data_IF_983276367042
#
_entry.id   IF_983276367042
#
_cell.length_a   1.000
_cell.length_b   1.000
_cell.length_c   1.000
_cell.angle_alpha   90.00
_cell.angle_beta   90.00
_cell.angle_gamma   90.00
#
_symmetry.space_group_name_H-M   'P 1'
#
loop_
_entity.id
_entity.type
_entity.pdbx_description
1 polymer ?
#
# COMPACT_ATOMS: atom_id res chain seq x y z
N UNK A 1 -64.54 -36.09 -12.80
CA UNK A 1 -63.96 -36.36 -11.92
C UNK A 1 -62.11 -35.88 -12.03
N UNK A 2 -61.04 -35.60 -11.15
CA UNK A 2 -59.73 -35.75 -10.91
C UNK A 2 -59.15 -34.34 -11.60
N UNK A 3 -58.64 -33.51 -10.40
CA UNK A 3 -57.83 -32.47 -10.43
C UNK A 3 -56.67 -33.07 -9.91
N UNK A 4 -55.42 -32.71 -10.33
CA UNK A 4 -53.84 -33.38 -9.25
C UNK A 4 -53.43 -31.75 -9.28
N UNK A 5 -53.16 -31.85 -7.64
CA UNK A 5 -52.39 -31.01 -6.84
C UNK A 5 -51.86 -31.02 -6.39
N UNK A 6 -50.87 -30.12 -5.91
CA UNK A 6 -49.93 -30.01 -4.48
C UNK A 6 -48.48 -30.99 -4.68
N UNK A 7 -47.54 -30.35 -5.58
CA UNK A 7 -46.34 -30.41 -4.39
C UNK A 7 -45.73 -30.88 -3.36
N UNK A 8 -44.45 -31.49 -3.56
CA UNK A 8 -43.77 -31.68 -2.46
C UNK A 8 -42.35 -31.84 -2.37
N UNK A 9 -41.42 -30.30 -2.16
CA UNK A 9 -40.53 -30.72 -1.09
C UNK A 9 -39.22 -30.95 -1.33
N UNK A 10 -38.53 -29.51 -1.88
CA UNK A 10 -37.47 -29.89 -2.31
C UNK A 10 -36.61 -29.37 -0.90
N UNK A 11 -36.02 -30.48 -0.36
CA UNK A 11 -35.64 -30.14 0.96
C UNK A 11 -34.01 -29.47 0.67
N UNK A 12 -33.73 -27.95 1.00
CA UNK A 12 -32.55 -27.59 0.59
C UNK A 12 -31.48 -27.61 1.97
N UNK A 13 -30.96 -28.25 1.71
CA UNK A 13 -29.89 -28.86 3.41
C UNK A 13 -29.05 -27.40 2.80
N UNK A 14 -29.33 -26.71 4.25
CA UNK A 14 -28.36 -25.70 4.37
C UNK A 14 -27.07 -25.58 4.78
N UNK A 15 -26.16 -26.36 3.98
CA UNK A 15 -24.94 -26.70 4.60
C UNK A 15 -24.24 -25.43 4.99
N UNK A 16 -23.95 -24.75 6.30
CA UNK A 16 -23.08 -24.28 6.65
C UNK A 16 -21.88 -24.57 6.14
N UNK A 17 -21.28 -23.77 4.82
CA UNK A 17 -19.79 -23.71 5.26
C UNK A 17 -19.09 -23.58 6.15
N UNK A 18 -18.49 -23.82 7.26
CA UNK A 18 -17.53 -23.50 7.94
C UNK A 18 -16.37 -22.67 7.35
N UNK A 19 -16.39 -21.30 7.29
CA UNK A 19 -15.36 -20.65 6.41
C UNK A 19 -13.71 -21.15 7.80
N UNK A 20 -13.04 -21.26 7.04
CA UNK A 20 -12.13 -21.38 7.66
C UNK A 20 -11.28 -20.24 8.38
N UNK A 21 -10.92 -20.25 9.15
CA UNK A 21 -10.40 -18.91 10.50
C UNK A 21 -8.81 -18.89 9.88
N UNK A 22 -8.26 -18.00 9.17
CA UNK A 22 -6.88 -18.08 8.51
C UNK A 22 -6.41 -17.20 9.89
N UNK A 23 -5.60 -18.45 11.02
CA UNK A 23 -5.14 -18.06 12.72
C UNK A 23 -3.93 -16.88 11.76
N UNK A 24 -4.22 -15.49 12.24
CA UNK A 24 -3.28 -14.72 12.48
C UNK A 24 -2.05 -14.78 13.29
N UNK A 25 -1.00 -15.23 12.54
CA UNK A 25 -0.20 -15.12 13.45
C UNK A 25 0.57 -14.22 14.16
N UNK A 26 0.93 -14.32 15.49
CA UNK A 26 1.34 -13.04 16.28
C UNK A 26 2.65 -12.51 15.52
N UNK A 27 3.40 -11.56 15.05
CA UNK A 27 4.99 -11.36 14.80
C UNK A 27 5.48 -12.10 15.87
N UNK A 28 6.58 -12.70 15.52
CA UNK A 28 7.76 -13.60 16.37
C UNK A 28 8.63 -13.10 15.56
N UNK A 29 10.24 -12.63 16.52
CA UNK A 29 11.01 -12.87 16.09
C UNK A 29 12.07 -11.54 17.27
N UNK A 30 12.97 -11.77 17.02
CA UNK A 30 13.85 -10.23 18.00
C UNK A 30 14.26 -9.28 17.67
N UNK A 31 14.26 -8.06 18.43
CA UNK A 31 14.44 -6.97 17.40
C UNK A 31 16.01 -6.69 17.17
N UNK A 32 15.71 -5.96 16.06
CA UNK A 32 17.40 -5.79 15.92
C UNK A 32 17.47 -4.38 15.65
N UNK A 33 18.68 -3.37 15.18
CA UNK A 33 19.10 -2.34 15.04
C UNK A 33 18.16 -2.04 13.70
N UNK A 34 17.74 -1.42 13.24
CA UNK A 34 17.55 -0.88 12.04
C UNK A 34 18.54 -0.62 10.62
N UNK A 35 18.51 -1.33 9.77
CA UNK A 35 20.22 -1.20 9.21
C UNK A 35 19.50 -0.44 7.32
N UNK A 36 20.18 0.05 6.92
CA UNK A 36 19.91 1.03 5.24
C UNK A 36 19.36 -0.31 4.36
N UNK A 37 19.54 -1.49 4.14
CA UNK A 37 18.94 -2.39 3.55
C UNK A 37 17.31 -2.38 3.89
N UNK A 38 16.81 -2.07 5.22
CA UNK A 38 15.13 -2.21 5.10
C UNK A 38 14.68 -1.27 4.71
N UNK A 39 15.16 -0.02 4.34
CA UNK A 39 14.64 0.95 3.69
C UNK A 39 14.55 0.59 1.56
N UNK A 40 15.85 -0.37 1.94
CA UNK A 40 15.74 -0.96 0.39
C UNK A 40 14.43 -1.31 -0.39
N UNK A 41 14.21 -1.37 -1.69
CA UNK A 41 13.12 -2.09 -2.05
C UNK A 41 13.49 -4.20 -2.15
N UNK A 42 12.71 -4.24 -1.74
CA UNK A 42 13.07 -6.05 -1.51
C UNK A 42 12.35 -6.60 -2.97
N UNK A 43 13.26 -7.67 -2.88
CA UNK A 43 12.42 -8.61 -4.05
C UNK A 43 10.65 -8.85 -4.19
N UNK A 44 10.73 -8.98 -5.11
CA UNK A 44 9.14 -8.88 -5.57
C UNK A 44 8.45 -10.19 -4.88
N UNK A 45 7.60 -10.77 -4.10
CA UNK A 45 7.70 -12.41 -3.74
C UNK A 45 6.35 -12.50 -3.94
N UNK A 46 5.99 -12.77 -5.54
CA UNK A 46 4.73 -13.23 -6.00
C UNK A 46 3.76 -12.07 -7.12
N UNK A 47 2.98 -12.74 -7.68
CA UNK A 47 2.21 -11.73 -8.45
C UNK A 47 1.49 -10.47 -7.61
N UNK A 48 1.40 -10.40 -6.31
CA UNK A 48 0.32 -9.44 -5.97
C UNK A 48 1.31 -8.90 -4.47
N UNK A 49 2.44 -8.58 -5.02
CA UNK A 49 3.27 -8.19 -3.70
C UNK A 49 3.27 -6.93 -4.24
N UNK A 50 3.13 -6.42 -2.51
CA UNK A 50 2.75 -4.74 -2.74
C UNK A 50 3.54 -4.35 -1.84
N UNK A 51 4.60 -2.89 -1.49
CA UNK A 51 5.55 -2.26 -0.85
C UNK A 51 5.42 -0.80 -1.04
N UNK A 52 5.48 -0.29 0.32
CA UNK A 52 4.86 1.13 0.72
C UNK A 52 5.60 1.77 1.26
N UNK A 53 6.50 2.79 1.29
CA UNK A 53 7.19 3.68 1.74
C UNK A 53 6.42 5.05 2.48
N UNK A 54 6.36 4.44 3.54
CA UNK A 54 5.15 5.80 4.82
C UNK A 54 5.79 6.85 5.19
N UNK A 55 5.82 8.08 4.83
CA UNK A 55 6.27 9.28 5.60
C UNK A 55 5.21 9.98 6.43
N UNK A 56 5.54 10.16 7.22
CA UNK A 56 4.48 10.72 8.42
C UNK A 56 5.20 11.73 8.88
N UNK A 57 4.69 12.78 9.21
CA UNK A 57 4.83 14.13 9.42
C UNK A 57 4.06 14.77 10.73
N UNK A 58 4.09 14.65 11.97
CA UNK A 58 3.40 15.44 12.36
C UNK A 58 3.67 16.90 12.72
N UNK A 59 3.03 18.48 12.73
CA UNK A 59 2.93 19.34 12.97
C UNK A 59 2.26 19.82 13.79
N UNK A 60 2.50 21.39 13.91
CA UNK A 60 1.55 21.76 15.02
C UNK A 60 -0.01 21.73 14.73
N UNK A 61 -1.08 22.18 16.02
CA UNK A 61 -2.37 22.46 15.96
C UNK A 61 -2.92 21.33 15.07
N UNK A 62 -2.49 19.77 15.46
CA UNK A 62 -2.80 18.87 15.38
C UNK A 62 -2.84 18.66 13.11
N UNK A 63 -1.91 19.13 12.59
CA UNK A 63 -1.95 18.89 11.39
C UNK A 63 -1.10 17.69 11.22
N UNK A 64 -1.63 17.06 10.22
CA UNK A 64 -0.47 15.91 10.10
C UNK A 64 -0.28 15.89 8.49
N UNK A 65 0.79 15.09 8.30
CA UNK A 65 1.03 14.99 6.59
C UNK A 65 1.37 13.38 6.18
N UNK A 66 0.75 13.05 5.49
CA UNK A 66 1.34 11.72 4.99
C UNK A 66 1.56 11.50 3.71
N UNK A 67 2.67 10.77 3.61
CA UNK A 67 3.08 10.88 2.14
C UNK A 67 3.42 9.33 1.79
N UNK A 68 2.72 8.37 1.22
CA UNK A 68 3.46 7.28 0.43
C UNK A 68 3.95 7.26 -0.88
N UNK A 69 5.01 6.52 -1.23
CA UNK A 69 5.97 5.94 -2.08
C UNK A 69 5.11 4.48 -2.53
N UNK A 70 4.85 4.13 -3.56
CA UNK A 70 4.94 2.45 -3.82
C UNK A 70 4.93 2.20 -5.07
N UNK A 71 5.25 0.63 -4.64
CA UNK A 71 4.80 -0.22 -6.24
C UNK A 71 4.12 -1.05 -5.66
N UNK A 72 3.32 -1.61 -6.86
CA UNK A 72 2.06 -2.43 -6.49
C UNK A 72 1.89 -2.78 -7.58
N UNK A 73 1.50 -4.40 -7.70
CA UNK A 73 1.14 -5.78 -8.32
C UNK A 73 -0.19 -6.42 -8.20
N UNK A 74 -1.14 -6.33 -9.20
CA UNK A 74 -2.04 -6.67 -8.85
C UNK A 74 -2.87 -8.01 -9.84
N UNK A 75 -1.78 -8.84 -10.12
CA UNK A 75 -1.65 -10.25 -10.70
C UNK A 75 -2.31 -10.08 -11.95
N UNK A 76 -2.99 -10.67 -12.15
CA UNK A 76 -3.54 -11.25 -14.09
C UNK A 76 -4.54 -9.58 -14.26
N UNK A 77 -5.07 -8.99 -13.04
CA UNK A 77 -6.33 -7.37 -13.33
C UNK A 77 -5.72 -6.60 -13.94
N UNK A 78 -4.69 -6.00 -13.52
CA UNK A 78 -3.40 -4.96 -14.16
C UNK A 78 -2.21 -5.03 -14.43
N UNK A 79 -1.79 -4.34 -15.23
CA UNK A 79 -0.42 -4.51 -15.45
C UNK A 79 0.19 -3.48 -13.89
N UNK A 80 1.92 -4.07 -13.30
CA UNK A 80 2.26 -3.66 -12.41
C UNK A 80 2.79 -1.93 -12.75
N UNK A 81 2.41 -1.60 -11.31
CA UNK A 81 2.27 0.27 -11.28
C UNK A 81 3.68 0.83 -10.58
N UNK A 82 3.76 1.84 -9.95
CA UNK A 82 4.44 2.20 -9.03
C UNK A 82 3.34 3.93 -8.78
N UNK A 83 3.11 4.11 -7.49
CA UNK A 83 2.32 5.38 -7.00
C UNK A 83 2.97 6.14 -5.84
N UNK A 84 2.38 7.01 -6.16
CA UNK A 84 2.65 8.39 -4.82
C UNK A 84 1.65 9.27 -4.45
N UNK A 85 1.22 8.93 -3.00
CA UNK A 85 0.21 10.04 -2.78
C UNK A 85 0.62 10.68 -1.40
N UNK A 86 -0.20 12.31 -1.63
CA UNK A 86 0.49 12.81 -0.24
C UNK A 86 -0.84 13.47 0.00
N UNK A 87 -1.46 13.18 1.54
CA UNK A 87 -2.58 13.82 2.19
C UNK A 87 -1.64 15.19 3.67
N UNK A 88 -2.57 15.76 3.28
CA UNK A 88 -2.46 16.49 4.69
C UNK A 88 -3.77 16.93 4.93
N UNK A 89 -3.98 16.21 6.41
CA UNK A 89 -5.21 16.88 7.89
C UNK A 89 -5.15 17.45 8.30
N UNK A 90 -6.21 18.33 8.44
CA UNK A 90 -6.73 19.62 9.08
C UNK A 90 -5.43 20.55 8.79
N UNK A 91 -5.05 20.48 7.68
CA UNK A 91 -4.43 21.93 7.10
C UNK A 91 -5.39 22.95 7.15
N UNK A 92 -5.51 23.95 7.61
CA UNK A 92 -6.18 24.99 7.50
C UNK A 92 -7.56 24.65 7.94
N UNK A 93 -7.62 23.65 8.08
CA UNK A 93 -9.25 23.08 8.90
C UNK A 93 -10.08 22.02 7.79
N UNK A 94 -8.71 21.95 6.91
CA UNK A 94 -9.48 20.68 5.45
C UNK A 94 -8.74 19.81 5.47
N UNK A 95 -9.12 19.05 5.01
CA UNK A 95 -8.26 17.62 4.54
C UNK A 95 -8.05 17.64 3.09
N UNK A 96 -6.70 17.55 2.44
CA UNK A 96 -6.31 17.43 0.92
C UNK A 96 -5.64 16.42 0.77
N UNK A 97 -5.57 15.35 -0.57
CA UNK A 97 -5.30 14.48 -0.68
C UNK A 97 -4.92 14.93 -2.78
N UNK A 98 -3.34 14.46 -3.05
CA UNK A 98 -3.45 14.04 -4.08
C UNK A 98 -2.72 13.15 -4.32
N UNK A 99 -3.14 11.86 -5.47
CA UNK A 99 -2.49 10.88 -5.80
C UNK A 99 -1.90 10.86 -7.02
N UNK A 100 -0.66 10.05 -7.67
CA UNK A 100 -0.74 10.00 -9.04
C UNK A 100 -0.06 8.57 -9.32
N UNK A 101 -0.41 7.92 -10.37
CA UNK A 101 -0.02 6.47 -10.36
C UNK A 101 0.75 6.69 -11.51
N UNK A 102 2.34 5.51 -12.03
CA UNK A 102 2.76 5.56 -13.30
C UNK A 102 3.03 4.47 -13.66
N UNK A 103 3.92 3.99 -14.56
CA UNK A 103 4.40 2.56 -15.19
C UNK A 103 5.62 2.30 -14.19
N UNK A 104 5.59 1.15 -13.94
CA UNK A 104 6.15 0.61 -13.24
C UNK A 104 8.03 0.65 -13.20
N UNK A 105 7.83 0.89 -14.92
CA UNK A 105 9.46 1.23 -15.32
C UNK A 105 9.90 2.53 -14.89
N UNK A 106 8.59 3.47 -14.57
CA UNK A 106 9.22 4.83 -13.42
C UNK A 106 10.22 4.39 -12.03
N UNK A 107 9.54 3.52 -11.47
CA UNK A 107 10.16 3.31 -9.95
C UNK A 107 12.03 2.80 -10.28
N UNK A 108 12.44 3.66 -9.65
CA UNK A 108 14.14 3.68 -9.70
C UNK A 108 15.13 3.77 -8.22
N UNK A 109 15.24 2.64 -7.75
CA UNK A 109 16.49 2.71 -6.39
C UNK A 109 18.08 2.73 -6.87
N UNK A 110 18.47 3.98 -6.45
CA UNK A 110 20.05 4.33 -6.22
C UNK A 110 20.76 3.74 -5.28
N UNK A 111 21.40 3.01 -4.74
CA UNK A 111 21.95 2.67 -3.25
C UNK A 111 22.91 3.63 -2.79
N UNK A 112 23.89 4.09 -3.78
CA UNK A 112 24.98 4.89 -3.55
C UNK A 112 23.84 5.90 -3.17
N UNK A 113 22.85 7.06 -2.94
CA UNK A 113 22.15 8.38 -2.41
C UNK A 113 20.70 8.22 -1.68
N UNK A 114 20.82 6.53 -1.56
CA UNK A 114 19.14 6.07 -0.82
C UNK A 114 18.35 6.66 -1.78
N UNK A 115 18.05 6.39 -2.79
CA UNK A 115 17.26 7.62 -3.68
C UNK A 115 16.19 6.62 -4.30
N UNK A 116 15.14 6.67 -3.55
CA UNK A 116 13.67 5.96 -4.40
C UNK A 116 12.41 6.69 -4.93
N UNK A 117 12.61 6.71 -6.25
CA UNK A 117 11.97 7.48 -7.37
C UNK A 117 10.57 6.73 -7.86
N UNK A 118 9.39 7.70 -7.75
CA UNK A 118 8.78 7.15 -7.99
C UNK A 118 8.61 7.96 -9.52
N UNK A 119 9.02 9.32 -10.12
CA UNK A 119 9.09 10.29 -11.20
C UNK A 119 10.32 11.05 -10.27
N UNK A 120 11.08 12.07 -12.03
CA UNK A 120 11.61 12.99 -11.64
C UNK A 120 11.47 13.60 -9.88
N UNK A 121 10.13 14.24 -9.92
CA UNK A 121 9.66 14.99 -9.40
C UNK A 121 9.09 14.85 -8.34
N UNK A 122 9.20 13.46 -7.87
CA UNK A 122 8.41 12.32 -6.33
C UNK A 122 9.45 11.39 -6.13
N UNK A 123 10.19 11.79 -4.91
CA UNK A 123 11.02 10.88 -4.73
C UNK A 123 11.69 11.07 -3.15
N UNK A 124 11.94 10.12 -2.00
CA UNK A 124 12.82 10.19 -1.11
C UNK A 124 14.30 10.02 -1.54
N UNK A 125 15.10 10.75 -0.79
CA UNK A 125 16.79 10.54 -0.83
C UNK A 125 17.57 10.34 0.81
N UNK A 126 18.47 10.14 0.95
CA UNK A 126 18.94 10.46 2.20
C UNK A 126 19.17 9.12 2.77
N UNK A 127 20.02 8.91 3.72
CA UNK A 127 20.43 7.32 4.61
C UNK A 127 19.87 7.62 5.84
N UNK A 128 18.79 7.26 6.20
CA UNK A 128 18.25 7.18 7.85
C UNK A 128 19.15 6.61 9.29
N UNK A 129 19.00 7.38 10.02
CA UNK A 129 18.98 8.00 10.35
C UNK A 129 19.12 9.68 9.97
N UNK A 130 20.61 9.62 9.72
CA UNK A 130 21.59 10.70 9.13
C UNK A 130 21.07 11.84 8.23
N UNK A 131 20.13 11.34 7.40
CA UNK A 131 20.04 12.51 6.79
C UNK A 131 18.46 11.63 5.67
N UNK A 132 17.17 12.40 5.57
CA UNK A 132 16.40 12.48 4.52
C UNK A 132 15.94 13.68 3.94
N UNK A 133 15.33 13.37 2.80
CA UNK A 133 14.49 14.18 2.31
C UNK A 133 13.43 13.49 1.71
N UNK A 134 12.47 14.25 1.71
CA UNK A 134 11.48 14.24 0.71
C UNK A 134 11.07 14.81 0.10
N UNK A 135 10.81 14.93 -1.34
CA UNK A 135 10.41 15.85 -2.65
C UNK A 135 9.04 15.46 -3.46
N UNK A 136 8.00 16.26 -3.48
CA UNK A 136 6.88 15.98 -4.04
C UNK A 136 6.39 16.91 -4.80
N UNK A 137 6.34 17.19 -6.06
CA UNK A 137 5.65 18.16 -6.78
C UNK A 137 5.02 17.46 -7.66
N UNK A 138 4.03 17.97 -8.13
CA UNK A 138 3.11 17.86 -9.15
C UNK A 138 2.08 18.86 -9.87
N UNK A 139 2.23 19.08 -10.89
CA UNK A 139 1.51 20.02 -11.17
C UNK A 139 0.05 18.84 -11.64
N UNK A 140 -1.27 19.88 -11.24
CA UNK A 140 -2.50 19.64 -10.50
C UNK A 140 -3.04 18.93 -12.23
#
# INVERSE_FOLDING_TARGET
>A
MSFHRVVFSSLLSLSLLAVPVLSIGVPSGNLRPDNLDDFAPHPQIGKTFNEFWTYTFWLNNGISVEVNLSRASFGSFKDPVCGANLSATNFKGKNYLVAREYKSSNFAFDRNSYRLSIHERIFSEGRPPESHRLFFATTK
#
